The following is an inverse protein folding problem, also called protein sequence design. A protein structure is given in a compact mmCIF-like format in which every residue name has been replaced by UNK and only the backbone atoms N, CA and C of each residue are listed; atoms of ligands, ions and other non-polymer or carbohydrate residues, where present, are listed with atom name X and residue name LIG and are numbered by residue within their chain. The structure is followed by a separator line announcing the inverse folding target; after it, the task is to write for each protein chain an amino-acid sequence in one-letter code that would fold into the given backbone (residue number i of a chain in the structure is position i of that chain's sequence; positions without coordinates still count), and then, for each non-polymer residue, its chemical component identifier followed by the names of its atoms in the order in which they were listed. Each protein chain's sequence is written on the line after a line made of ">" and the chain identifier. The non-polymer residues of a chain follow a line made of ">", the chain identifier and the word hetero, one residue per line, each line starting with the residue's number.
data_IF_661601864905
#
_entry.id   IF_661601864905
#
_cell.length_a   1.000
_cell.length_b   1.000
_cell.length_c   1.000
_cell.angle_alpha   90.00
_cell.angle_beta   90.00
_cell.angle_gamma   90.00
#
_symmetry.space_group_name_H-M   'P 1'
#
loop_
_entity.id
_entity.type
_entity.pdbx_description
1 polymer ?
#
# COMPACT_ATOMS: atom_id res chain seq x y z
N UNK A 1 11.95 -11.82 4.78
CA UNK A 1 11.25 -11.35 5.85
C UNK A 1 11.75 -10.05 5.97
N UNK A 2 13.16 -9.35 5.39
CA UNK A 2 13.70 -8.16 5.38
C UNK A 2 12.51 -7.43 4.66
N UNK A 3 11.86 -7.62 3.46
CA UNK A 3 10.80 -6.55 3.13
C UNK A 3 9.91 -6.13 4.22
N UNK A 4 9.10 -6.40 5.33
CA UNK A 4 8.33 -6.52 5.79
C UNK A 4 8.75 -5.20 7.21
N UNK A 5 10.39 -5.71 7.34
CA UNK A 5 11.02 -4.72 8.11
C UNK A 5 10.83 -3.32 7.82
N UNK A 6 11.54 -3.20 6.80
CA UNK A 6 11.64 -2.08 5.74
C UNK A 6 10.25 -0.84 5.52
N UNK A 7 9.58 -1.84 5.18
CA UNK A 7 8.27 -0.99 5.02
C UNK A 7 7.58 -0.28 6.20
N UNK A 8 7.85 -1.52 7.70
CA UNK A 8 7.15 -0.83 8.93
C UNK A 8 8.62 0.46 8.96
N UNK A 9 9.68 0.48 8.90
CA UNK A 9 10.47 1.92 8.89
C UNK A 9 10.40 2.83 8.68
N UNK A 10 9.56 3.16 6.62
CA UNK A 10 9.15 3.63 6.43
C UNK A 10 7.92 4.57 6.69
N UNK A 11 7.00 3.64 7.43
CA UNK A 11 5.94 3.67 7.59
C UNK A 11 5.41 4.92 8.83
N UNK A 12 6.61 4.30 9.61
CA UNK A 12 6.97 5.57 11.29
C UNK A 12 8.15 6.23 11.06
N UNK A 13 9.05 6.13 10.03
CA UNK A 13 10.17 7.31 9.71
C UNK A 13 10.06 8.90 9.82
N UNK A 14 8.88 9.52 10.22
CA UNK A 14 8.17 10.53 10.40
C UNK A 14 7.20 10.76 11.43
N UNK A 15 6.25 9.28 12.25
CA UNK A 15 5.55 9.39 13.24
C UNK A 15 6.33 8.60 14.60
N UNK A 16 7.41 9.16 15.14
CA UNK A 16 8.05 8.77 16.07
C UNK A 16 6.76 9.65 17.26
N UNK A 17 5.99 8.63 17.75
CA UNK A 17 5.11 8.98 18.92
C UNK A 17 3.75 9.27 18.81
N UNK A 18 2.81 8.65 17.42
CA UNK A 18 1.53 8.77 17.58
C UNK A 18 1.06 7.36 17.42
N UNK A 19 0.10 7.35 18.53
CA UNK A 19 -0.72 5.91 18.29
C UNK A 19 -1.87 5.28 16.97
N UNK A 20 -1.84 6.66 16.75
CA UNK A 20 -2.44 6.53 15.24
C UNK A 20 -1.78 6.10 14.04
N UNK A 21 -0.37 6.31 13.81
CA UNK A 21 0.61 5.48 13.05
C UNK A 21 0.77 4.40 13.42
N UNK A 22 0.86 3.71 14.65
CA UNK A 22 1.62 2.11 15.14
C UNK A 22 -0.01 0.88 14.51
N UNK A 23 -1.53 2.09 14.78
CA UNK A 23 -2.25 1.31 13.90
C UNK A 23 -2.43 0.87 12.22
N UNK A 24 -2.05 2.20 11.88
CA UNK A 24 -2.29 2.39 10.34
C UNK A 24 -1.14 1.05 9.59
N UNK A 25 0.25 0.99 10.43
CA UNK A 25 1.39 0.28 9.95
C UNK A 25 0.66 -1.25 10.14
N UNK A 26 0.22 -1.62 11.23
CA UNK A 26 -0.13 -2.84 11.50
C UNK A 26 -1.12 -3.54 10.59
N UNK A 27 -1.98 -2.64 10.29
CA UNK A 27 -2.99 -2.65 8.80
C UNK A 27 -2.42 -2.60 8.05
N UNK A 28 -1.80 -2.11 7.87
CA UNK A 28 -0.80 -1.84 6.08
C UNK A 28 0.10 -3.24 6.22
N UNK A 29 0.26 -3.89 7.11
CA UNK A 29 1.13 -5.74 7.27
C UNK A 29 0.06 -6.30 7.13
N UNK A 30 -1.15 -6.31 8.12
CA UNK A 30 -1.97 -7.43 7.99
C UNK A 30 -2.54 -7.67 6.28
N UNK A 31 -3.39 -6.65 6.20
CA UNK A 31 -3.76 -6.12 5.06
C UNK A 31 -2.67 -6.53 3.62
N UNK A 32 -1.19 -6.31 3.51
CA UNK A 32 -0.20 -6.71 2.67
C UNK A 32 -0.31 -8.08 2.72
N UNK A 33 -0.09 -8.96 3.75
CA UNK A 33 -0.20 -10.62 3.96
C UNK A 33 -1.14 -10.83 3.02
N UNK A 34 -2.56 -10.59 3.72
CA UNK A 34 -3.37 -10.89 2.73
C UNK A 34 -3.36 -10.83 1.53
N UNK A 35 -3.02 -9.75 1.03
CA UNK A 35 -3.30 -9.82 -0.90
C UNK A 35 -2.08 -10.41 -1.35
N UNK A 36 -1.00 -11.11 -0.84
CA UNK A 36 -0.32 -11.69 -0.94
C UNK A 36 -0.30 -13.22 -1.24
N UNK A 37 -1.76 -13.31 -0.49
CA UNK A 37 -2.35 -14.74 -0.28
C UNK A 37 -3.39 -14.97 -1.40
N UNK A 38 -3.98 -13.68 -2.10
CA UNK A 38 -4.97 -13.57 -2.49
C UNK A 38 -5.05 -14.57 -3.62
N UNK A 39 -5.78 -15.45 -4.12
CA UNK A 39 -6.01 -16.21 -5.32
C UNK A 39 -6.28 -15.29 -6.68
N UNK A 40 -7.07 -13.94 -6.51
CA UNK A 40 -6.37 -13.47 -7.25
C UNK A 40 -5.10 -12.58 -7.62
N UNK A 41 -4.69 -12.97 -9.01
CA UNK A 41 -3.15 -12.92 -9.68
C UNK A 41 -3.38 -11.36 -9.45
N UNK A 42 -3.69 -10.59 -9.90
CA UNK A 42 -3.67 -8.96 -10.29
C UNK A 42 -3.82 -8.63 -8.91
N UNK A 43 -4.57 -8.86 -7.76
CA UNK A 43 -4.57 -8.54 -6.60
C UNK A 43 -2.52 -8.54 -5.84
N UNK A 44 -2.40 -10.04 -5.76
CA UNK A 44 -1.14 -10.52 -5.83
C UNK A 44 -0.01 -9.34 -6.32
N UNK A 45 0.08 -8.85 -7.43
CA UNK A 45 0.86 -8.25 -8.58
C UNK A 45 0.48 -6.81 -7.74
N UNK A 46 -0.47 -6.07 -8.11
CA UNK A 46 -0.34 -5.44 -7.17
C UNK A 46 0.10 -4.82 -6.09
N UNK A 47 -0.01 -6.07 -4.93
CA UNK A 47 0.50 -5.86 -3.75
C UNK A 47 2.03 -5.82 -3.59
N UNK A 48 3.13 -6.72 -4.68
CA UNK A 48 4.49 -6.47 -5.18
C UNK A 48 4.28 -5.02 -5.55
N UNK A 49 3.99 -4.81 -6.19
CA UNK A 49 3.75 -3.40 -7.04
C UNK A 49 4.19 -2.29 -5.13
N UNK A 50 3.05 -2.12 -5.02
CA UNK A 50 3.32 -1.26 -4.00
C UNK A 50 4.57 -1.10 -2.89
N UNK A 51 4.61 -2.81 -2.70
CA UNK A 51 5.60 -3.09 -1.26
C UNK A 51 7.15 -2.45 -2.08
N UNK A 52 7.28 -2.44 -3.45
CA UNK A 52 8.32 -2.01 -4.49
C UNK A 52 8.50 -0.32 -4.21
N UNK A 53 7.42 -0.28 -4.89
CA UNK A 53 7.19 1.06 -4.87
C UNK A 53 7.78 1.87 -3.11
N UNK A 54 7.44 1.96 -2.62
CA UNK A 54 7.73 1.86 -1.28
C UNK A 54 9.22 1.71 -0.50
N UNK A 55 9.63 0.30 -1.18
CA UNK A 55 10.83 0.35 -0.47
C UNK A 55 12.11 1.04 -1.95
N UNK A 56 11.74 1.60 -3.06
CA UNK A 56 12.43 2.26 -3.87
C UNK A 56 12.62 3.68 -3.33
N UNK A 57 11.33 4.27 -3.02
CA UNK A 57 11.21 5.58 -2.09
C UNK A 57 12.25 5.37 -0.86
N UNK A 58 12.03 4.57 -0.19
CA UNK A 58 12.78 4.28 1.28
C UNK A 58 14.68 4.85 0.69
N UNK A 59 14.95 4.05 -0.28
CA UNK A 59 16.52 4.02 -0.67
C UNK A 59 16.80 5.27 -1.30
N UNK A 60 15.88 6.67 -1.63
CA UNK A 60 15.80 7.76 -2.15
C UNK A 60 15.85 7.47 -3.90
N UNK A 61 15.46 6.39 -4.00
CA UNK A 61 15.30 6.50 -5.75
C UNK A 61 14.07 6.67 -6.26
N UNK A 62 12.81 7.14 -5.55
CA UNK A 62 11.58 8.09 -5.66
C UNK A 62 11.52 8.84 -4.71
N UNK A 63 11.48 10.17 -5.40
CA UNK A 63 11.03 11.41 -4.22
C UNK A 63 9.78 11.33 -3.65
N UNK A 64 8.72 12.12 -3.11
CA UNK A 64 7.75 11.93 -2.49
C UNK A 64 6.75 12.08 -3.70
N UNK A 65 6.89 12.82 -4.85
CA UNK A 65 5.95 13.23 -5.83
C UNK A 65 5.90 12.18 -6.13
N UNK A 66 7.26 11.17 -6.74
CA UNK A 66 6.90 10.20 -7.58
C UNK A 66 6.40 9.02 -6.95
N UNK A 67 6.57 9.12 -5.37
CA UNK A 67 5.69 7.75 -5.49
C UNK A 67 4.23 7.84 -5.27
N UNK A 68 3.78 9.43 -4.90
CA UNK A 68 2.29 9.35 -4.24
C UNK A 68 1.97 9.41 -6.13
N UNK A 69 2.66 10.10 -6.88
CA UNK A 69 1.71 9.67 -8.48
C UNK A 69 1.92 8.39 -8.83
N UNK A 70 2.88 7.31 -8.75
CA UNK A 70 2.92 5.97 -8.86
C UNK A 70 1.14 5.47 -8.28
N UNK A 71 1.49 5.55 -6.94
CA UNK A 71 0.54 5.06 -5.77
C UNK A 71 -1.34 5.33 -6.49
N UNK A 72 -1.16 6.87 -6.74
CA UNK A 72 -2.50 7.50 -7.33
C UNK A 72 -3.14 6.84 -8.51
N UNK A 73 -1.88 6.27 -9.40
CA UNK A 73 -1.81 6.07 -10.45
C UNK A 73 -2.98 4.12 -10.63
N UNK A 74 -2.06 3.73 -9.54
CA UNK A 74 -2.35 2.33 -9.44
C UNK A 74 -3.83 2.62 -8.30
N UNK A 75 -4.27 3.22 -7.88
CA UNK A 75 -5.33 3.47 -6.93
C UNK A 75 -6.55 3.71 -8.34
N UNK A 76 -6.15 4.29 -9.08
CA UNK A 76 -7.03 4.48 -10.27
C UNK A 76 -7.29 3.49 -11.45
N UNK A 77 -5.83 2.40 -11.66
CA UNK A 77 -6.21 1.03 -11.89
C UNK A 77 -7.07 0.39 -11.23
N UNK A 78 -7.33 0.07 -9.62
CA UNK A 78 -7.67 -0.56 -8.87
C UNK A 78 -8.78 -0.59 -8.84
N UNK A 79 -9.65 0.70 -8.94
CA UNK A 79 -11.07 1.01 -9.05
C UNK A 79 -11.64 0.88 -10.10
N UNK A 80 -10.63 1.12 -11.33
CA UNK A 80 -11.28 0.52 -12.89
C UNK A 80 -11.83 -0.93 -12.73
N UNK A 81 -10.79 -1.68 -12.46
CA UNK A 81 -10.72 -3.36 -11.80
C UNK A 81 -12.00 -3.29 -11.12
N UNK A 82 -12.39 -2.58 -9.89
CA UNK A 82 -13.36 -2.92 -9.07
C UNK A 82 -14.93 -2.91 -9.85
N UNK A 83 -14.79 -2.04 -10.58
CA UNK A 83 -16.54 -1.64 -11.51
C UNK A 83 -16.35 -2.65 -12.78
N UNK A 84 -15.43 -3.31 -12.85
CA UNK A 84 -15.53 -4.53 -13.52
C UNK A 84 -15.62 -5.59 -13.53
N UNK A 85 -15.41 -5.96 -12.16
CA UNK A 85 -15.48 -7.46 -11.45
C UNK A 85 -16.56 -7.94 -11.13
N UNK A 86 -16.73 -9.17 -10.91
CA UNK A 86 -17.66 -9.77 -9.96
C UNK A 86 -17.91 -8.96 -8.82
N UNK A 87 -18.73 -9.14 -8.03
CA UNK A 87 -19.15 -8.20 -6.83
C UNK A 87 -18.28 -8.34 -5.56
N UNK A 88 -18.15 -10.10 -5.78
CA UNK A 88 -16.68 -10.63 -4.36
C UNK A 88 -15.50 -9.86 -5.16
N UNK A 89 -15.11 -10.24 -6.14
CA UNK A 89 -13.48 -9.63 -6.68
C UNK A 89 -13.23 -7.85 -6.17
N UNK A 90 -14.28 -7.54 -6.98
CA UNK A 90 -14.59 -5.89 -6.72
C UNK A 90 -14.51 -5.46 -4.73
N UNK A 91 -15.47 -6.46 -4.48
CA UNK A 91 -15.25 -6.40 -2.76
C UNK A 91 -13.93 -6.48 -2.38
N UNK A 92 -12.77 -7.82 -2.50
CA UNK A 92 -11.61 -7.89 -2.28
C UNK A 92 -10.97 -7.43 -2.31
N UNK A 93 -10.88 -6.88 -4.11
CA UNK A 93 -9.89 -5.57 -4.63
C UNK A 93 -10.09 -3.81 -3.66
N UNK A 94 -11.20 -4.03 -3.09
CA UNK A 94 -11.23 -2.54 -1.85
C UNK A 94 -11.28 -2.86 -0.64
N UNK A 95 -11.00 -4.09 -0.21
CA UNK A 95 -10.23 -4.53 0.99
C UNK A 95 -9.29 -4.58 1.27
N UNK A 96 -8.65 -4.53 -0.08
CA UNK A 96 -7.11 -5.36 -0.31
C UNK A 96 -5.93 -4.19 -0.72
N UNK A 97 -6.14 -4.09 -1.87
CA UNK A 97 -5.35 -3.57 -3.00
C UNK A 97 -5.83 -1.65 -2.88
N UNK A 98 -6.85 -1.51 -2.83
CA UNK A 98 -7.32 0.18 -2.40
C UNK A 98 -6.64 0.72 -1.06
N UNK A 99 -6.85 -0.31 -0.10
CA UNK A 99 -6.48 -0.02 0.82
C UNK A 99 -5.21 -0.28 1.85
N UNK A 100 -4.61 -0.84 0.76
CA UNK A 100 -3.12 -0.88 1.13
C UNK A 100 -2.61 0.50 0.62
N UNK A 101 -3.30 1.12 -0.44
CA UNK A 101 -2.57 2.71 -1.01
C UNK A 101 -3.17 4.00 -0.55
N UNK A 102 -4.23 3.38 0.39
CA UNK A 102 -4.90 4.22 0.92
C UNK A 102 -4.28 4.59 1.81
N UNK A 103 -3.64 3.66 3.07
CA UNK A 103 -2.97 3.67 3.91
C UNK A 103 -1.60 4.01 3.53
N UNK A 104 -0.92 3.78 2.71
CA UNK A 104 0.58 4.25 2.13
C UNK A 104 0.36 5.86 1.86
N UNK A 105 -0.28 6.36 1.31
CA UNK A 105 -0.89 7.64 0.24
C UNK A 105 -0.95 8.68 2.31
N UNK A 106 -1.97 8.10 2.84
CA UNK A 106 -1.89 8.47 4.26
C UNK A 106 -0.66 8.95 4.76
N UNK A 107 -0.17 8.11 4.95
CA UNK A 107 1.47 7.87 5.34
C UNK A 107 2.63 8.83 4.70
N UNK A 108 2.55 9.01 3.43
CA UNK A 108 3.37 9.91 2.53
C UNK A 108 2.98 11.54 3.17
N UNK A 109 1.88 11.35 2.58
CA UNK A 109 1.12 12.95 2.88
C UNK A 109 0.91 13.42 4.24
N UNK A 110 0.60 12.65 5.40
CA UNK A 110 1.06 13.09 6.94
C UNK A 110 2.55 13.19 7.00
N UNK A 111 3.06 13.03 6.06
CA UNK A 111 5.23 12.95 6.61
C UNK A 111 5.44 14.34 6.03
N UNK A 112 4.58 15.51 5.16
CA UNK A 112 4.95 16.72 4.78
C UNK A 112 4.98 17.87 5.26
#
# INVERSE_FOLDING_TARGET
>A
MTSINEMRNLLTADRAEHPIASSAIAEFIQTYKQAREDSDDGIRESAAFIARALQEHARGWLDDDDIIILLEGQRDLARLRTNNAQIALGSRIRSTVIRLIDIALTSLVGAL
#
